data_IF_973484265381
#
_entry.id   IF_973484265381
#
_cell.length_a   1.000
_cell.length_b   1.000
_cell.length_c   1.000
_cell.angle_alpha   90.00
_cell.angle_beta   90.00
_cell.angle_gamma   90.00
#
_symmetry.space_group_name_H-M   'P 1'
#
loop_
_entity.id
_entity.type
_entity.pdbx_description
1 polymer ?
#
# COMPACT_ATOMS: atom_id res chain seq x y z
N UNK A 1 -20.73 -17.18 -21.62
CA UNK A 1 -19.68 -17.35 -22.87
C UNK A 1 -18.77 -16.03 -23.60
N UNK A 2 -19.52 -14.88 -23.32
CA UNK A 2 -19.28 -13.86 -24.30
C UNK A 2 -18.16 -12.90 -23.45
N UNK A 3 -17.54 -13.22 -22.52
CA UNK A 3 -17.08 -12.20 -21.78
C UNK A 3 -15.39 -13.00 -22.33
N UNK A 4 -15.20 -13.80 -22.31
CA UNK A 4 -13.51 -14.86 -22.78
C UNK A 4 -13.67 -14.28 -24.27
N UNK A 5 -14.42 -14.11 -24.75
CA UNK A 5 -14.19 -13.66 -26.61
C UNK A 5 -13.65 -12.40 -26.11
N UNK A 6 -14.43 -11.53 -25.73
CA UNK A 6 -13.89 -9.88 -25.88
C UNK A 6 -12.25 -9.85 -25.09
N UNK A 7 -11.95 -10.84 -24.25
CA UNK A 7 -10.37 -10.71 -23.32
C UNK A 7 -9.67 -10.90 -24.68
N UNK A 8 -10.08 -11.84 -25.10
CA UNK A 8 -9.07 -12.21 -26.65
C UNK A 8 -8.95 -11.25 -27.67
N UNK A 9 -10.29 -10.76 -27.92
CA UNK A 9 -9.73 -9.73 -28.65
C UNK A 9 -9.40 -8.46 -28.64
N UNK A 10 -9.43 -8.01 -27.37
CA UNK A 10 -8.54 -7.38 -26.81
C UNK A 10 -7.13 -7.51 -26.85
N UNK A 11 -6.69 -8.80 -26.51
CA UNK A 11 -5.18 -9.06 -26.43
C UNK A 11 -4.88 -9.05 -28.20
N UNK A 12 -5.37 -9.56 -29.15
CA UNK A 12 -5.50 -9.63 -30.02
C UNK A 12 -4.98 -8.29 -30.86
N UNK A 13 -5.65 -6.78 -30.67
CA UNK A 13 -5.92 -5.68 -31.15
C UNK A 13 -4.09 -5.22 -30.15
N UNK A 14 -4.00 -5.20 -28.77
CA UNK A 14 -2.83 -4.86 -28.51
C UNK A 14 -1.44 -5.84 -29.31
N UNK A 15 -1.39 -6.84 -29.22
CA UNK A 15 -0.73 -7.53 -30.35
C UNK A 15 -0.56 -7.13 -31.67
N UNK A 16 -1.49 -7.12 -32.46
CA UNK A 16 -1.20 -6.31 -33.84
C UNK A 16 -1.24 -4.82 -33.71
N UNK A 17 -1.22 -4.19 -32.57
CA UNK A 17 -0.66 -2.84 -32.47
C UNK A 17 0.73 -3.02 -32.29
N UNK A 18 1.64 -3.84 -31.73
CA UNK A 18 2.41 -4.57 -30.83
C UNK A 18 3.68 -4.43 -32.48
N UNK A 19 3.17 -5.68 -33.05
CA UNK A 19 3.70 -5.90 -34.94
C UNK A 19 3.67 -4.50 -35.09
N UNK A 20 2.80 -3.58 -35.24
CA UNK A 20 2.39 -2.42 -35.92
C UNK A 20 3.16 -1.34 -35.89
N UNK A 21 3.87 -1.13 -35.01
CA UNK A 21 4.98 -0.67 -34.15
C UNK A 21 6.35 -1.17 -34.67
N UNK A 22 6.23 -2.09 -34.70
CA UNK A 22 8.01 -3.08 -34.86
C UNK A 22 7.80 -2.95 -36.73
N UNK A 23 7.15 -3.19 -37.30
CA UNK A 23 6.53 -3.15 -38.71
C UNK A 23 6.79 -1.90 -39.21
N UNK A 24 5.70 -0.41 -38.78
CA UNK A 24 6.19 0.60 -39.36
C UNK A 24 8.04 1.12 -39.10
N UNK A 25 8.84 0.35 -39.12
CA UNK A 25 10.43 0.87 -38.92
C UNK A 25 10.59 -0.07 -40.24
N UNK A 26 9.88 -1.13 -40.77
CA UNK A 26 10.21 -1.53 -42.37
C UNK A 26 9.83 -1.12 -43.71
N UNK A 27 8.73 0.14 -43.51
CA UNK A 27 8.55 0.94 -45.11
C UNK A 27 9.58 0.48 -45.34
N UNK A 28 9.78 0.00 -46.62
CA UNK A 28 10.87 -0.27 -47.63
C UNK A 28 10.09 0.47 -49.19
N UNK A 29 10.22 1.53 -49.13
CA UNK A 29 10.06 2.05 -50.42
C UNK A 29 11.37 1.99 -51.33
N UNK A 30 11.26 1.15 -52.02
CA UNK A 30 12.76 1.00 -53.06
C UNK A 30 12.46 1.65 -53.84
N UNK A 31 13.18 3.51 -53.52
CA UNK A 31 13.03 4.18 -54.81
C UNK A 31 14.19 4.10 -55.26
N UNK A 32 14.60 4.28 -56.52
CA UNK A 32 15.61 4.02 -57.28
C UNK A 32 16.62 5.15 -57.11
N UNK A 33 17.90 4.47 -56.77
CA UNK A 33 19.23 5.17 -56.30
C UNK A 33 19.69 6.01 -58.08
N UNK A 34 19.34 7.76 -57.34
CA UNK A 34 20.33 8.43 -58.21
C UNK A 34 21.34 8.75 -58.09
N UNK A 35 23.07 8.48 -58.54
CA UNK A 35 23.93 8.30 -58.12
C UNK A 35 24.38 9.79 -58.19
N UNK A 36 23.76 11.11 -57.45
CA UNK A 36 24.47 12.00 -56.68
C UNK A 36 23.89 13.07 -55.80
N UNK A 37 22.99 12.39 -54.71
CA UNK A 37 22.32 13.36 -53.95
C UNK A 37 22.53 12.91 -52.69
N UNK A 38 23.17 12.98 -51.71
CA UNK A 38 23.85 12.87 -50.76
C UNK A 38 22.37 12.54 -49.96
N UNK A 39 22.15 11.30 -49.72
CA UNK A 39 21.03 10.63 -48.40
C UNK A 39 20.93 11.34 -47.87
N UNK A 40 20.06 12.67 -47.73
CA UNK A 40 20.40 13.69 -46.12
C UNK A 40 20.20 12.94 -44.94
N UNK A 41 20.62 13.88 -43.76
CA UNK A 41 20.78 13.06 -42.50
C UNK A 41 19.41 12.62 -42.49
N UNK A 42 18.80 11.56 -41.88
CA UNK A 42 17.44 10.76 -41.47
C UNK A 42 17.42 11.43 -39.55
N UNK A 43 16.32 11.15 -39.38
CA UNK A 43 15.75 11.54 -38.21
C UNK A 43 15.41 12.85 -37.23
N UNK A 44 15.79 13.90 -38.25
CA UNK A 44 15.46 15.28 -37.58
C UNK A 44 17.13 15.18 -37.62
N UNK A 45 17.78 14.75 -38.33
CA UNK A 45 19.86 15.03 -37.97
C UNK A 45 19.51 16.49 -39.28
N UNK A 46 20.60 17.42 -38.33
CA UNK A 46 21.35 18.57 -39.47
C UNK A 46 22.43 18.03 -39.85
N UNK A 47 23.51 17.70 -39.85
CA UNK A 47 24.64 16.89 -39.83
C UNK A 47 25.25 15.80 -39.19
N UNK A 48 25.49 14.86 -40.30
CA UNK A 48 25.61 13.40 -40.02
C UNK A 48 27.13 12.86 -40.55
N UNK A 49 27.64 12.23 -39.83
CA UNK A 49 28.72 10.92 -40.83
C UNK A 49 28.50 9.43 -40.43
N UNK A 50 28.92 8.78 -41.42
CA UNK A 50 28.33 7.48 -41.65
C UNK A 50 29.20 6.64 -40.38
N UNK A 51 29.74 7.12 -39.71
CA UNK A 51 30.49 6.46 -38.45
C UNK A 51 29.87 7.10 -37.13
N UNK A 52 29.62 8.09 -36.84
CA UNK A 52 29.32 8.84 -35.70
C UNK A 52 27.56 8.70 -35.49
N UNK A 53 27.13 8.53 -36.36
CA UNK A 53 25.52 9.01 -36.91
C UNK A 53 25.26 10.16 -36.64
N UNK A 54 24.25 10.63 -35.84
CA UNK A 54 23.79 12.44 -36.30
C UNK A 54 25.39 12.90 -35.19
N UNK A 55 25.49 14.33 -36.10
CA UNK A 55 26.38 14.99 -35.32
C UNK A 55 25.86 16.47 -34.54
N UNK A 56 24.86 16.79 -35.37
CA UNK A 56 23.83 18.20 -34.80
C UNK A 56 22.74 18.14 -35.40
N UNK A 57 21.53 17.91 -34.29
CA UNK A 57 20.29 18.10 -34.42
C UNK A 57 19.68 19.08 -34.78
N UNK A 58 18.61 18.87 -35.70
CA UNK A 58 17.55 20.26 -36.40
C UNK A 58 17.26 21.00 -34.66
N UNK A 59 16.64 22.39 -34.84
CA UNK A 59 16.16 22.54 -33.71
C UNK A 59 14.88 22.10 -32.99
N UNK A 60 14.87 22.55 -31.41
CA UNK A 60 14.09 21.59 -30.69
C UNK A 60 14.17 20.11 -30.35
N UNK A 61 14.96 19.50 -31.43
CA UNK A 61 15.49 18.21 -30.53
C UNK A 61 16.42 18.58 -30.24
N UNK A 62 16.09 17.02 -29.12
CA UNK A 62 17.45 16.49 -28.05
C UNK A 62 18.54 15.62 -28.62
N UNK A 63 19.38 15.72 -28.23
CA UNK A 63 21.04 15.25 -28.99
C UNK A 63 21.26 14.07 -28.03
N UNK A 64 20.93 13.03 -28.18
CA UNK A 64 21.27 11.52 -27.43
C UNK A 64 22.26 10.72 -28.14
N UNK A 65 23.20 10.25 -26.80
CA UNK A 65 24.11 9.28 -27.74
C UNK A 65 23.34 7.79 -27.50
N UNK A 66 22.93 6.85 -28.48
CA UNK A 66 22.80 5.28 -27.95
C UNK A 66 24.11 4.62 -28.33
N UNK A 67 23.79 3.58 -27.17
CA UNK A 67 25.09 2.29 -27.76
C UNK A 67 24.38 1.75 -28.36
N UNK A 68 25.31 1.07 -28.94
CA UNK A 68 25.03 0.02 -30.20
C UNK A 68 26.23 -1.09 -29.68
N UNK A 69 26.05 -2.10 -29.31
CA UNK A 69 27.63 -2.65 -28.81
C UNK A 69 27.99 -2.10 -28.23
N UNK A 70 29.34 -2.45 -28.99
CA UNK A 70 30.68 -1.19 -27.97
C UNK A 70 30.64 -0.18 -28.38
N UNK A 71 29.52 0.05 -30.22
CA UNK A 71 29.26 1.84 -30.50
C UNK A 71 28.45 3.09 -29.55
N UNK A 72 28.78 3.71 -29.76
CA UNK A 72 28.21 5.18 -29.67
C UNK A 72 27.94 5.78 -30.71
N UNK A 73 26.69 6.01 -31.42
CA UNK A 73 26.32 7.18 -32.15
C UNK A 73 25.24 7.98 -31.28
N UNK A 74 25.22 9.64 -32.38
CA UNK A 74 24.68 10.70 -32.25
C UNK A 74 23.02 9.86 -32.74
N UNK A 75 22.05 10.69 -32.15
CA UNK A 75 20.50 10.06 -32.36
C UNK A 75 19.59 11.80 -31.55
N UNK A 76 19.38 11.90 -32.51
CA UNK A 76 17.96 13.33 -32.74
C UNK A 76 16.71 12.83 -32.00
N UNK A 77 16.13 12.96 -30.76
CA UNK A 77 15.15 13.06 -30.16
C UNK A 77 14.03 14.06 -30.29
N UNK A 78 12.93 14.12 -30.47
CA UNK A 78 11.89 14.82 -29.69
C UNK A 78 11.83 14.95 -28.35
N UNK A 79 11.67 13.89 -27.88
CA UNK A 79 12.16 13.57 -26.14
C UNK A 79 13.08 12.64 -25.70
N UNK A 80 13.77 12.83 -24.65
CA UNK A 80 14.58 12.42 -23.91
C UNK A 80 13.82 10.81 -23.25
N UNK A 81 14.64 9.71 -23.87
CA UNK A 81 15.16 8.31 -23.08
C UNK A 81 14.56 8.21 -21.27
N UNK A 82 13.92 7.28 -21.01
CA UNK A 82 13.66 6.55 -19.68
C UNK A 82 15.73 7.07 -19.00
N UNK A 83 15.46 7.39 -17.56
CA UNK A 83 16.81 7.48 -17.07
C UNK A 83 17.64 9.34 -17.63
N UNK A 84 17.24 10.14 -18.62
CA UNK A 84 17.73 11.45 -18.90
C UNK A 84 16.22 12.40 -18.57
N UNK A 85 16.46 13.27 -18.26
CA UNK A 85 15.84 14.97 -18.62
C UNK A 85 16.62 15.89 -19.77
N UNK A 86 15.60 16.06 -20.51
CA UNK A 86 16.21 17.58 -21.38
C UNK A 86 16.71 18.25 -20.60
N UNK A 87 17.64 18.78 -21.28
CA UNK A 87 18.37 19.88 -21.12
C UNK A 87 18.88 21.20 -22.66
N UNK A 88 18.69 22.43 -22.21
CA UNK A 88 18.44 23.41 -23.32
C UNK A 88 19.37 24.02 -22.94
N UNK A 89 20.65 23.90 -24.18
CA UNK A 89 21.65 24.94 -23.93
C UNK A 89 21.60 26.10 -25.11
N UNK A 90 22.32 27.22 -24.94
CA UNK A 90 22.09 27.61 -26.35
C UNK A 90 22.97 27.73 -27.59
N UNK A 91 23.25 26.43 -27.65
CA UNK A 91 23.33 25.94 -28.94
C UNK A 91 23.19 24.51 -29.45
N UNK A 92 22.64 23.87 -28.45
CA UNK A 92 22.07 22.37 -28.94
C UNK A 92 21.40 21.71 -27.71
N UNK A 93 19.81 21.35 -27.61
CA UNK A 93 19.45 20.46 -26.64
C UNK A 93 19.83 19.06 -26.46
N UNK A 94 20.37 19.02 -25.37
CA UNK A 94 20.92 17.54 -24.63
C UNK A 94 20.05 16.57 -23.90
N UNK A 95 19.86 15.47 -24.17
CA UNK A 95 20.05 14.41 -23.27
C UNK A 95 20.29 14.37 -22.12
N UNK A 96 20.14 14.51 -20.82
CA UNK A 96 20.72 14.35 -19.57
C UNK A 96 20.71 13.48 -18.48
N UNK A 97 21.37 12.60 -18.26
CA UNK A 97 21.74 11.26 -16.89
C UNK A 97 20.54 11.73 -15.80
N UNK A 98 19.68 11.22 -15.64
CA UNK A 98 19.57 11.46 -14.16
C UNK A 98 20.72 11.21 -13.05
N UNK A 99 20.21 11.33 -11.63
CA UNK A 99 20.66 10.93 -10.59
C UNK A 99 21.02 9.31 -9.98
N UNK A 100 22.29 8.89 -9.43
CA UNK A 100 22.32 7.75 -9.41
C UNK A 100 21.09 6.90 -8.87
N UNK A 101 20.27 7.50 -7.83
CA UNK A 101 19.16 7.14 -7.06
C UNK A 101 17.94 7.52 -7.66
N UNK A 102 18.23 7.76 -8.74
CA UNK A 102 16.47 8.03 -9.76
C UNK A 102 16.53 7.23 -10.76
N UNK A 103 15.22 6.69 -11.30
CA UNK A 103 14.66 5.87 -12.31
C UNK A 103 14.42 7.14 -13.42
N UNK A 104 13.17 7.64 -13.19
CA UNK A 104 12.74 9.13 -14.19
C UNK A 104 12.65 10.16 -13.37
N UNK A 105 13.54 11.39 -14.10
CA UNK A 105 13.36 13.13 -13.55
C UNK A 105 12.67 13.92 -14.29
N UNK A 106 12.13 14.57 -13.77
CA UNK A 106 12.21 15.88 -14.29
C UNK A 106 13.32 17.01 -14.91
N UNK A 107 13.78 16.76 -13.86
CA UNK A 107 15.19 17.59 -14.22
C UNK A 107 16.30 17.51 -13.18
N UNK A 108 17.16 18.24 -13.51
CA UNK A 108 18.62 17.44 -11.97
C UNK A 108 18.28 17.69 -10.70
N UNK A 109 17.16 18.03 -10.34
CA UNK A 109 16.83 18.42 -8.76
C UNK A 109 15.67 17.82 -8.23
N UNK A 110 14.66 17.31 -9.18
CA UNK A 110 13.29 16.52 -9.13
C UNK A 110 13.30 15.25 -9.56
N UNK A 111 13.02 14.48 -9.35
CA UNK A 111 12.99 12.91 -9.77
C UNK A 111 11.33 12.71 -9.64
N UNK A 112 11.10 11.69 -10.25
CA UNK A 112 9.43 11.66 -10.45
C UNK A 112 9.42 10.64 -10.23
N UNK A 113 10.39 9.30 -9.92
CA UNK A 113 10.29 7.94 -9.85
C UNK A 113 11.71 7.22 -8.92
N UNK A 114 12.00 6.86 -7.65
CA UNK A 114 13.30 6.60 -7.27
C UNK A 114 13.32 5.19 -7.94
N UNK A 115 14.86 4.99 -8.03
CA UNK A 115 15.36 2.98 -8.13
C UNK A 115 15.17 2.47 -6.78
N UNK A 116 14.97 0.98 -7.28
CA UNK A 116 14.35 0.04 -6.07
C UNK A 116 15.59 0.37 -4.76
N UNK A 117 15.41 0.45 -3.46
CA UNK A 117 15.73 0.70 -2.10
C UNK A 117 15.70 2.05 -1.82
N UNK A 118 14.91 2.65 -2.78
CA UNK A 118 14.65 4.58 -2.03
C UNK A 118 13.42 4.90 -2.17
N UNK A 119 12.96 5.77 -1.62
CA UNK A 119 11.72 6.56 -0.96
C UNK A 119 11.78 8.06 -2.20
N UNK A 120 10.31 7.47 -2.78
CA UNK A 120 10.16 9.58 -3.20
C UNK A 120 9.82 10.59 -1.85
N UNK A 121 10.50 11.25 -1.47
CA UNK A 121 10.17 12.28 -1.13
C UNK A 121 10.48 14.03 -1.61
N UNK A 122 9.55 14.61 -2.13
CA UNK A 122 9.58 16.29 -2.63
C UNK A 122 10.57 15.72 -3.91
N UNK A 123 10.42 14.82 -4.63
CA UNK A 123 11.21 14.67 -6.06
C UNK A 123 12.62 14.63 -5.52
N UNK A 124 12.75 14.19 -4.26
CA UNK A 124 14.07 13.13 -3.99
C UNK A 124 14.30 12.15 -3.85
N UNK A 125 15.20 11.72 -3.83
CA UNK A 125 15.14 9.84 -3.84
C UNK A 125 16.06 9.79 -2.09
N UNK A 126 15.52 9.02 -1.00
CA UNK A 126 15.73 8.79 0.24
C UNK A 126 15.97 7.52 0.83
N UNK A 127 17.53 7.17 0.90
CA UNK A 127 17.19 5.51 2.04
C UNK A 127 16.33 5.24 2.66
N UNK A 128 16.37 6.44 3.52
CA UNK A 128 15.36 6.45 4.56
C UNK A 128 14.45 7.79 4.90
N UNK A 129 12.88 7.49 4.92
CA UNK A 129 12.24 8.91 4.93
C UNK A 129 12.60 9.58 6.26
N UNK A 130 12.00 10.95 6.19
CA UNK A 130 12.28 11.77 7.22
C UNK A 130 11.34 11.43 8.48
N UNK A 131 11.90 12.06 9.59
CA UNK A 131 10.62 12.39 10.90
C UNK A 131 9.53 12.77 10.30
N UNK A 132 8.70 11.70 11.05
CA UNK A 132 6.95 12.28 10.90
C UNK A 132 6.59 11.25 9.47
N UNK A 133 7.15 10.85 9.04
CA UNK A 133 6.83 10.12 7.29
C UNK A 133 7.89 8.36 7.83
N UNK A 134 6.73 7.19 7.20
CA UNK A 134 7.11 6.62 7.43
C UNK A 134 7.61 5.52 5.37
N UNK A 135 8.03 4.96 5.55
CA UNK A 135 8.36 4.12 4.12
C UNK A 135 6.95 3.59 3.49
N UNK A 136 6.35 3.55 2.54
CA UNK A 136 5.88 2.70 1.82
C UNK A 136 6.17 1.65 0.99
N UNK A 137 6.35 0.50 1.06
CA UNK A 137 7.15 -0.32 0.62
C UNK A 137 6.31 -0.57 -1.15
N UNK A 138 4.82 -0.34 -1.04
CA UNK A 138 4.33 -0.55 -2.49
C UNK A 138 4.32 0.39 -3.59
N UNK A 139 4.58 1.63 -2.25
CA UNK A 139 4.66 2.82 -3.58
C UNK A 139 6.12 3.31 -3.93
N UNK A 140 7.37 3.13 -3.06
CA UNK A 140 8.50 3.20 -2.73
C UNK A 140 8.40 5.23 -2.40
N UNK A 141 7.58 5.45 -1.48
CA UNK A 141 6.93 6.83 -1.22
C UNK A 141 7.26 6.92 0.69
N UNK A 142 7.87 8.04 0.68
CA UNK A 142 7.79 8.60 2.03
C UNK A 142 6.16 9.27 2.58
N UNK A 143 5.41 8.30 2.79
CA UNK A 143 3.78 8.77 3.69
C UNK A 143 3.60 9.18 4.76
N UNK A 144 2.65 9.96 5.45
CA UNK A 144 2.91 10.66 6.54
C UNK A 144 2.33 9.35 7.41
N UNK A 145 2.92 9.60 8.67
CA UNK A 145 2.46 8.77 9.99
C UNK A 145 1.23 8.77 9.81
N UNK A 146 0.31 7.55 10.14
CA UNK A 146 -0.90 8.12 10.78
C UNK A 146 -1.39 7.74 11.97
N UNK A 147 -1.90 8.42 12.65
CA UNK A 147 -2.11 7.88 14.36
C UNK A 147 -3.42 7.64 14.32
N UNK A 148 -3.60 6.81 14.86
CA UNK A 148 -4.92 5.99 15.53
C UNK A 148 -6.04 7.65 15.67
N UNK A 149 -6.84 7.70 15.58
CA UNK A 149 -8.25 8.53 15.66
C UNK A 149 -9.70 7.55 16.23
N UNK A 150 -10.01 9.07 16.99
CA UNK A 150 -11.42 8.23 17.40
C UNK A 150 -12.29 8.91 17.86
N UNK A 151 -13.84 8.71 17.44
CA UNK A 151 -14.82 9.40 17.98
C UNK A 151 -14.89 9.94 19.40
N UNK A 152 -16.02 10.79 19.67
CA UNK A 152 -16.42 10.94 20.82
C UNK A 152 -17.24 9.65 21.19
N UNK A 153 -16.86 9.65 22.31
CA UNK A 153 -17.82 9.13 23.39
C UNK A 153 -19.40 8.85 23.43
N UNK A 154 -20.23 7.61 22.99
CA UNK A 154 -21.47 7.64 23.23
C UNK A 154 -22.14 8.20 24.66
N UNK A 155 -23.44 8.28 24.59
CA UNK A 155 -23.49 8.33 25.96
C UNK A 155 -23.91 7.23 27.05
N UNK A 156 -23.36 7.48 28.30
CA UNK A 156 -23.22 6.40 28.92
C UNK A 156 -24.42 5.12 28.89
N UNK A 157 -24.52 4.20 28.60
CA UNK A 157 -25.52 2.86 28.93
C UNK A 157 -26.13 3.18 30.16
N UNK A 158 -27.33 2.90 30.79
CA UNK A 158 -27.87 2.75 31.91
C UNK A 158 -27.31 2.17 32.70
N UNK A 159 -27.52 2.29 33.83
CA UNK A 159 -26.76 1.40 35.26
C UNK A 159 -27.91 0.48 35.21
N UNK A 160 -27.04 -0.67 34.65
CA UNK A 160 -27.54 -2.07 35.35
C UNK A 160 -26.71 -3.23 35.99
N UNK A 161 -27.25 -4.20 37.08
CA UNK A 161 -26.88 -5.22 37.95
C UNK A 161 -27.56 -6.50 36.90
N UNK A 162 -26.74 -7.57 36.38
CA UNK A 162 -26.80 -8.48 36.39
C UNK A 162 -28.13 -8.68 35.12
N UNK A 163 -27.78 -7.66 34.06
CA UNK A 163 -29.18 -7.21 33.44
C UNK A 163 -30.20 -7.04 33.40
N UNK A 164 -30.22 -6.17 34.51
CA UNK A 164 -31.38 -5.66 35.18
C UNK A 164 -31.13 -3.65 35.30
N UNK A 165 -32.18 -3.24 35.14
CA UNK A 165 -32.18 -1.54 35.48
C UNK A 165 -32.89 -1.38 36.82
N UNK A 166 -33.10 -2.21 37.70
CA UNK A 166 -34.17 -1.70 38.90
C UNK A 166 -33.56 -2.84 39.98
N UNK A 167 -33.99 -2.33 40.87
CA UNK A 167 -34.23 -3.65 41.88
C UNK A 167 -32.49 -3.20 42.79
N UNK A 168 -31.60 -2.82 42.39
CA UNK A 168 -30.44 -2.62 42.89
C UNK A 168 -30.00 -1.39 43.41
N UNK A 169 -28.98 -1.08 44.49
CA UNK A 169 -28.72 0.52 44.82
C UNK A 169 -26.67 0.92 43.74
N UNK A 170 -26.22 -0.47 43.70
CA UNK A 170 -25.13 0.21 43.03
C UNK A 170 -25.12 -0.71 41.64
N UNK A 171 -24.78 -0.49 40.69
CA UNK A 171 -25.00 -1.54 39.20
C UNK A 171 -23.21 -1.02 38.91
N UNK A 172 -23.19 -0.79 37.31
CA UNK A 172 -22.39 -0.53 36.05
C UNK A 172 -22.62 0.04 35.22
N UNK A 173 -22.27 0.98 34.63
CA UNK A 173 -22.33 1.09 33.74
C UNK A 173 -21.40 1.63 32.25
N UNK A 174 -21.70 1.31 30.87
CA UNK A 174 -20.64 0.66 30.25
C UNK A 174 -20.70 2.12 28.91
N UNK A 175 -20.24 2.81 28.40
CA UNK A 175 -19.90 3.67 27.17
C UNK A 175 -19.07 2.95 26.04
N UNK A 176 -19.39 3.08 24.89
CA UNK A 176 -18.61 2.74 23.41
C UNK A 176 -18.16 3.92 22.78
N UNK A 177 -17.05 3.68 22.34
CA UNK A 177 -16.92 5.18 20.60
C UNK A 177 -16.10 4.06 19.46
N UNK A 178 -15.93 4.76 18.36
CA UNK A 178 -15.60 4.29 17.66
C UNK A 178 -14.12 4.65 16.82
N UNK A 179 -13.87 3.87 15.74
CA UNK A 179 -12.29 4.35 15.54
C UNK A 179 -12.88 4.75 14.50
N UNK A 180 -12.31 6.33 14.24
CA UNK A 180 -12.43 6.93 13.16
C UNK A 180 -11.09 6.62 11.49
N UNK A 181 -10.27 6.50 12.46
CA UNK A 181 -9.05 6.64 11.57
C UNK A 181 -8.06 5.65 12.22
N UNK A 182 -7.58 4.18 11.05
CA UNK A 182 -7.15 3.50 12.05
C UNK A 182 -5.25 3.46 11.86
N UNK A 183 -4.39 3.13 12.62
CA UNK A 183 -3.31 3.80 12.73
C UNK A 183 -2.29 3.23 11.74
N UNK A 184 -1.46 3.78 11.31
CA UNK A 184 0.16 3.34 10.50
C UNK A 184 0.90 2.28 11.20
N UNK A 185 1.31 1.83 10.28
CA UNK A 185 2.60 1.07 11.25
C UNK A 185 3.29 1.72 12.19
N UNK A 186 3.97 3.06 11.82
CA UNK A 186 4.59 3.54 13.10
C UNK A 186 3.45 4.51 13.68
N UNK A 187 2.53 4.48 13.71
CA UNK A 187 1.01 5.00 14.19
C UNK A 187 0.91 4.90 15.69
N UNK A 188 0.44 5.96 16.28
CA UNK A 188 0.08 5.61 17.71
C UNK A 188 -1.15 4.52 17.62
N UNK A 189 -1.15 3.76 18.90
CA UNK A 189 -2.47 2.56 18.75
C UNK A 189 -2.93 3.31 18.86
N UNK A 190 -4.21 2.60 18.69
CA UNK A 190 -5.49 3.32 19.48
C UNK A 190 -6.26 2.95 20.57
N UNK A 191 -6.57 4.18 21.23
CA UNK A 191 -7.12 4.17 22.97
C UNK A 191 -8.31 2.85 23.09
N UNK A 192 -8.27 2.85 24.37
CA UNK A 192 -9.43 1.29 24.28
C UNK A 192 -10.97 1.85 23.49
N UNK A 193 -12.07 1.61 23.15
CA UNK A 193 -13.48 1.68 22.38
C UNK A 193 -14.39 1.53 22.97
N UNK A 194 -13.96 0.82 24.62
CA UNK A 194 -15.03 0.69 25.24
C UNK A 194 -14.27 1.17 27.07
N UNK A 195 -15.65 1.94 27.41
CA UNK A 195 -15.05 1.86 29.26
C UNK A 195 -16.55 1.16 29.63
N UNK A 196 -16.39 0.66 31.06
CA UNK A 196 -17.43 0.72 32.28
C UNK A 196 -16.37 1.12 33.34
N UNK A 197 -17.60 1.47 33.81
CA UNK A 197 -17.74 2.29 35.53
C UNK A 197 -18.43 1.51 36.77
N UNK A 198 -18.24 2.29 37.97
CA UNK A 198 -19.56 1.96 38.56
C UNK A 198 -20.28 2.81 38.88
N UNK A 199 -21.40 2.62 38.87
CA UNK A 199 -23.18 3.44 39.23
C UNK A 199 -23.55 3.30 40.22
N UNK A 200 -24.20 4.22 41.12
CA UNK A 200 -25.14 4.53 42.45
C UNK A 200 -26.54 4.67 42.21
N UNK A 201 -27.42 4.47 42.00
CA UNK A 201 -28.87 4.46 41.99
C UNK A 201 -29.84 4.56 42.42
N UNK A 202 -30.46 5.12 42.65
CA UNK A 202 -32.02 5.32 43.41
C UNK A 202 -32.81 3.59 42.98
N UNK A 203 -33.13 2.87 44.23
CA UNK A 203 -33.41 1.32 44.40
C UNK A 203 -35.22 1.20 44.09
N UNK A 204 -35.66 0.92 42.45
CA UNK A 204 -36.76 1.36 42.40
C UNK A 204 -37.14 0.09 41.92
N UNK A 205 -38.70 -0.55 42.60
CA UNK A 205 -39.19 -1.79 42.30
C UNK A 205 -39.39 -1.97 40.67
N UNK A 206 -39.15 -3.41 40.57
CA UNK A 206 -39.15 -3.94 39.38
C UNK A 206 -40.84 -4.20 38.95
N UNK A 207 -41.26 -3.87 37.87
CA UNK A 207 -42.77 -4.63 37.11
C UNK A 207 -42.13 -5.77 37.23
N UNK A 208 -42.89 -6.99 37.30
CA UNK A 208 -42.89 -7.94 36.83
C UNK A 208 -43.63 -8.41 36.13
N UNK A 209 -43.21 -8.63 35.14
CA UNK A 209 -43.42 -8.80 33.46
C UNK A 209 -42.73 -8.93 32.51
N UNK A 210 -41.78 -9.31 31.35
CA UNK A 210 -41.87 -10.79 31.18
C UNK A 210 -40.75 -11.71 31.45
N UNK A 211 -41.85 -12.40 31.77
CA UNK A 211 -40.93 -14.28 32.18
C UNK A 211 -41.31 -14.32 30.85
N UNK A 212 -39.99 -14.43 30.13
CA UNK A 212 -39.46 -15.07 28.76
C UNK A 212 -39.67 -16.56 29.83
N UNK A 213 -40.36 -17.54 28.73
CA UNK A 213 -40.78 -18.68 28.75
C UNK A 213 -39.30 -19.46 28.59
N UNK A 214 -38.78 -19.29 30.00
CA UNK A 214 -37.62 -20.15 30.18
C UNK A 214 -38.21 -21.45 30.53
N UNK A 215 -38.00 -22.25 29.49
CA UNK A 215 -39.39 -23.78 29.87
C UNK A 215 -38.44 -24.54 30.86
N UNK A 216 -39.04 -24.76 32.00
CA UNK A 216 -38.59 -25.68 33.03
C UNK A 216 -38.85 -26.90 31.69
N UNK A 217 -37.11 -26.84 30.91
CA UNK A 217 -36.49 -28.00 31.69
C UNK A 217 -36.97 -29.13 32.52
N UNK A 218 -37.46 -30.41 32.12
CA UNK A 218 -38.16 -31.40 32.53
C UNK A 218 -36.97 -32.32 33.22
N UNK A 219 -35.67 -31.38 34.32
CA UNK A 219 -35.14 -32.61 34.81
C UNK A 219 -35.67 -33.88 35.63
N UNK A 220 -35.65 -34.94 34.20
CA UNK A 220 -35.48 -36.52 34.61
C UNK A 220 -34.81 -36.85 35.99
N UNK A 221 -35.50 -37.18 36.90
CA UNK A 221 -34.85 -37.64 37.79
C UNK A 221 -34.34 -39.33 37.42
N UNK A 222 -32.82 -39.03 37.71
CA UNK A 222 -32.56 -40.30 37.49
C UNK A 222 -31.32 -40.29 39.04
N UNK A 223 -30.72 -41.98 39.15
CA UNK A 223 -31.06 -42.24 40.62
C UNK A 223 -29.39 -42.24 41.17
N UNK A 224 -29.24 -42.44 42.26
CA UNK A 224 -28.30 -42.39 43.58
C UNK A 224 -27.43 -43.84 43.13
N UNK A 225 -26.35 -43.90 42.99
CA UNK A 225 -25.26 -44.66 43.86
C UNK A 225 -23.83 -44.36 43.01
N UNK A 226 -22.91 -43.62 44.58
CA UNK A 226 -21.67 -44.78 44.67
C UNK A 226 -20.71 -43.97 43.59
N UNK A 227 -19.87 -43.26 44.12
CA UNK A 227 -18.27 -43.38 44.21
C UNK A 227 -17.11 -43.22 42.52
N UNK A 228 -16.55 -42.55 42.93
CA UNK A 228 -14.56 -42.54 42.28
C UNK A 228 -14.68 -42.35 41.14
N UNK A 229 -13.99 -40.99 41.03
CA UNK A 229 -12.44 -40.46 40.51
C UNK A 229 -12.58 -40.83 39.07
N UNK A 230 -12.06 -39.50 38.31
CA UNK A 230 -11.25 -39.23 36.97
C UNK A 230 -12.00 -39.38 35.42
N UNK A 231 -11.84 -38.55 34.78
CA UNK A 231 -11.02 -37.83 33.64
C UNK A 231 -12.44 -38.51 32.22
N UNK A 232 -12.59 -37.20 32.07
CA UNK A 232 -13.56 -37.31 30.60
C UNK A 232 -12.01 -37.11 29.16
N UNK A 233 -12.16 -37.53 28.09
CA UNK A 233 -12.08 -36.83 27.15
C UNK A 233 -12.90 -35.72 25.79
N UNK A 234 -12.78 -35.54 25.08
CA UNK A 234 -13.48 -35.09 24.18
C UNK A 234 -14.68 -34.74 23.72
N UNK A 235 -15.15 -33.57 23.39
CA UNK A 235 -15.81 -32.99 22.16
C UNK A 235 -17.18 -32.09 21.93
N UNK A 236 -17.12 -31.55 21.82
CA UNK A 236 -18.45 -30.56 20.86
C UNK A 236 -19.72 -29.78 22.06
N UNK A 237 -19.70 -28.72 21.71
CA UNK A 237 -20.80 -27.93 21.33
C UNK A 237 -20.34 -26.64 21.94
N UNK A 238 -20.31 -25.43 21.02
CA UNK A 238 -20.70 -23.95 20.76
C UNK A 238 -20.93 -22.88 21.45
N UNK A 239 -20.98 -21.84 21.73
CA UNK A 239 -21.25 -20.59 21.58
C UNK A 239 -20.90 -20.03 23.63
N UNK A 240 -19.58 -19.24 23.20
CA UNK A 240 -19.42 -18.61 23.67
C UNK A 240 -19.03 -17.42 23.07
N UNK A 241 -19.54 -15.90 23.22
CA UNK A 241 -19.11 -15.17 23.05
C UNK A 241 -18.28 -14.79 22.23
N UNK A 242 -18.47 -14.31 20.76
CA UNK A 242 -17.77 -13.44 19.75
C UNK A 242 -17.15 -12.08 19.91
N UNK A 243 -15.82 -12.22 20.48
CA UNK A 243 -14.81 -10.74 20.32
C UNK A 243 -15.48 -10.56 18.96
N UNK A 244 -15.19 -9.35 18.67
CA UNK A 244 -15.69 -8.18 17.65
C UNK A 244 -14.29 -8.82 16.60
N UNK A 245 -14.41 -8.91 15.66
CA UNK A 245 -13.28 -9.57 14.58
C UNK A 245 -11.89 -8.35 14.91
N UNK A 246 -12.09 -6.69 14.70
CA UNK A 246 -11.04 -6.22 15.12
C UNK A 246 -10.75 -6.01 16.43
N UNK A 247 -10.95 -6.39 17.08
CA UNK A 247 -10.55 -6.62 18.41
C UNK A 247 -9.06 -7.76 18.33
N UNK A 248 -8.95 -8.79 17.51
CA UNK A 248 -8.42 -10.02 17.18
C UNK A 248 -7.50 -9.42 16.17
N UNK A 249 -7.20 -8.74 15.34
CA UNK A 249 -5.95 -8.10 14.32
C UNK A 249 -5.49 -6.93 15.16
N UNK A 250 -6.53 -6.26 16.38
CA UNK A 250 -5.23 -5.05 17.16
C UNK A 250 -4.53 -5.96 18.06
N UNK A 251 -5.10 -7.41 18.64
CA UNK A 251 -3.73 -8.10 19.45
C UNK A 251 -2.88 -8.68 18.72
N UNK A 252 -3.33 -9.10 17.41
CA UNK A 252 -2.45 -9.90 16.63
C UNK A 252 -0.97 -8.93 16.02
N UNK A 253 -1.33 -7.88 15.39
CA UNK A 253 -0.76 -6.79 15.68
C UNK A 253 0.30 -5.79 16.71
N UNK A 254 -0.14 -5.98 18.28
CA UNK A 254 0.56 -6.16 19.44
C UNK A 254 1.31 -7.49 19.58
N UNK A 255 1.09 -8.14 19.05
CA UNK A 255 1.97 -9.62 19.07
C UNK A 255 2.79 -9.40 18.20
N UNK A 256 2.91 -8.69 16.82
CA UNK A 256 3.97 -9.10 15.74
C UNK A 256 4.77 -7.59 15.77
N UNK A 257 4.52 -6.51 16.97
CA UNK A 257 5.28 -5.44 17.59
C UNK A 257 6.08 -5.86 18.56
N UNK A 258 5.61 -7.02 19.50
CA UNK A 258 6.61 -7.23 20.24
C UNK A 258 8.08 -8.04 19.77
N UNK A 259 7.75 -8.83 18.39
CA UNK A 259 8.43 -10.22 17.92
C UNK A 259 9.65 -8.97 17.50
N UNK A 260 8.98 -7.90 16.74
CA UNK A 260 9.93 -7.19 15.74
C UNK A 260 10.89 -5.90 17.35
N UNK A 261 10.07 -5.69 17.97
CA UNK A 261 11.06 -4.98 18.75
C UNK A 261 12.10 -6.00 19.81
N UNK A 262 11.82 -6.98 19.68
CA UNK A 262 12.91 -8.05 20.35
C UNK A 262 13.81 -8.40 19.56
N UNK A 263 13.53 -8.75 17.97
CA UNK A 263 14.26 -8.31 17.01
C UNK A 263 15.47 -6.80 17.16
N UNK A 264 14.77 -6.03 17.08
CA UNK A 264 15.72 -4.75 17.35
C UNK A 264 16.73 -4.86 18.89
N UNK A 265 15.95 -5.34 19.71
CA UNK A 265 17.14 -5.10 21.06
C UNK A 265 18.34 -6.75 20.99
N UNK A 266 18.02 -7.57 20.15
CA UNK A 266 19.10 -8.53 19.82
C UNK A 266 20.23 -7.90 19.31
N UNK A 267 20.08 -6.80 18.44
CA UNK A 267 21.13 -6.54 17.35
C UNK A 267 21.95 -5.71 18.20
N UNK A 268 21.95 -5.01 19.46
CA UNK A 268 23.20 -3.88 20.04
C UNK A 268 23.87 -4.50 20.58
N UNK A 269 24.08 -5.77 20.49
CA UNK A 269 25.34 -6.03 21.68
C UNK A 269 26.27 -6.88 20.91
N UNK A 270 26.59 -6.56 20.10
CA UNK A 270 28.14 -7.08 19.63
C UNK A 270 28.98 -5.79 19.03
N UNK A 271 30.03 -5.17 19.96
CA UNK A 271 30.74 -4.17 19.19
C UNK A 271 31.94 -4.14 20.29
N UNK A 272 32.99 -4.98 20.03
CA UNK A 272 34.24 -4.85 21.20
C UNK A 272 34.26 -3.56 22.23
#
# INVERSE_FOLDING_TARGET
MHLRLISWLFIILNFMEYIGSQNASRGRRQRRMHPNVSQGCQGGCATCSDYNGCLSCKPRLFFALERIGMKQIGVCLSSCPSGYYGTRYPDINKCTKCKADCDTCFNKNFCTKCKSGFYLHLGKCLDNCPEGLEANNHTMECVSIVHCEVSEWNPWSPCTKKGKTCGFKRGTETRVREIIQHPSAKGNLCPPTNETRKCTVQRKKCQKGERGKKGRERKRKKPNKGESKEAIPDSKSLESSKEIPEQRENKQQQKKRKVQDKQKSVSVSTVH
#
